data_IF_939174345196
#
_entry.id   IF_939174345196
#
_cell.length_a   1.000
_cell.length_b   1.000
_cell.length_c   1.000
_cell.angle_alpha   90.00
_cell.angle_beta   90.00
_cell.angle_gamma   90.00
#
_symmetry.space_group_name_H-M   'P 1'
#
loop_
_entity.id
_entity.type
_entity.pdbx_description
1 polymer ?
#
# COMPACT_ATOMS: atom_id res chain seq x y z
N UNK A 1 8.30 -8.57 -5.56
CA UNK A 1 7.63 -8.86 -4.88
C UNK A 1 6.99 -8.09 -4.44
N UNK A 2 5.42 -7.94 -4.52
CA UNK A 2 4.71 -6.61 -3.82
C UNK A 2 4.60 -6.26 -2.52
N UNK A 3 4.97 -5.22 -1.98
CA UNK A 3 5.16 -4.86 -0.77
C UNK A 3 4.43 -3.16 -0.65
N UNK A 4 3.26 -3.16 0.60
CA UNK A 4 2.82 -1.86 1.02
C UNK A 4 3.02 -1.73 2.38
N UNK A 5 3.26 -0.11 2.35
CA UNK A 5 4.08 0.81 3.37
C UNK A 5 2.69 1.32 3.48
N UNK A 6 2.29 1.52 4.93
CA UNK A 6 0.80 2.27 4.97
C UNK A 6 1.00 3.10 5.75
N UNK A 7 0.76 4.47 5.93
CA UNK A 7 1.08 5.36 6.99
C UNK A 7 -0.31 5.88 7.22
N UNK A 8 -0.64 5.75 8.57
CA UNK A 8 -2.04 6.00 9.36
C UNK A 8 -1.85 6.78 10.90
N UNK A 9 -3.19 7.45 10.90
CA UNK A 9 -2.82 7.56 12.23
C UNK A 9 -3.02 6.59 13.75
N UNK A 10 -2.13 6.35 14.63
CA UNK A 10 -1.91 5.27 15.36
C UNK A 10 -3.77 4.94 15.91
N UNK A 11 -4.24 6.70 16.73
CA UNK A 11 -5.16 5.97 17.12
C UNK A 11 -6.37 5.58 16.25
N UNK A 12 -5.90 5.53 14.55
CA UNK A 12 -7.13 4.90 13.95
C UNK A 12 -6.78 3.85 14.15
N UNK A 13 -5.49 3.27 13.85
CA UNK A 13 -4.84 1.95 13.40
C UNK A 13 -5.33 0.66 14.61
N UNK A 14 -5.14 1.45 15.81
CA UNK A 14 -4.72 0.52 17.22
C UNK A 14 -6.26 -0.57 17.41
N UNK A 15 -5.88 -1.92 16.88
CA UNK A 15 -6.84 -2.34 17.20
C UNK A 15 -7.57 -3.58 16.24
N UNK A 16 -6.98 -2.99 14.47
CA UNK A 16 -7.58 -2.92 13.19
C UNK A 16 -6.21 -3.22 12.34
N UNK A 17 -5.40 -3.78 13.40
CA UNK A 17 -4.02 -3.67 12.11
C UNK A 17 -3.82 -5.30 11.28
N UNK A 18 -5.08 -6.15 11.91
CA UNK A 18 -4.87 -7.92 11.78
C UNK A 18 -5.81 -7.40 10.38
N UNK A 19 -7.38 -7.10 10.36
CA UNK A 19 -7.59 -6.79 9.53
C UNK A 19 -7.32 -6.34 8.49
N UNK A 20 -6.94 -4.85 8.57
CA UNK A 20 -6.16 -3.95 7.32
C UNK A 20 -5.11 -5.06 6.55
N UNK A 21 -4.44 -5.74 7.66
CA UNK A 21 -3.28 -6.67 6.75
C UNK A 21 -3.88 -7.56 5.81
N UNK A 22 -4.92 -8.32 6.06
CA UNK A 22 -6.54 -8.82 5.60
C UNK A 22 -6.58 -8.41 4.21
N UNK A 23 -7.44 -7.15 4.53
CA UNK A 23 -8.08 -6.72 3.12
C UNK A 23 -7.22 -6.39 2.35
N UNK A 24 -6.14 -5.62 2.85
CA UNK A 24 -4.85 -5.19 1.60
C UNK A 24 -4.20 -6.67 0.55
N UNK A 25 -4.03 -7.78 1.41
CA UNK A 25 -3.32 -8.83 0.70
C UNK A 25 -4.45 -9.44 -0.01
N UNK A 26 -6.00 -9.41 0.30
CA UNK A 26 -7.04 -9.65 -0.68
C UNK A 26 -6.95 -8.82 -1.65
N UNK A 27 -6.54 -7.76 -1.65
CA UNK A 27 -6.88 -6.51 -2.46
C UNK A 27 -5.65 -6.68 -4.07
N UNK A 28 -4.86 -7.15 -3.27
CA UNK A 28 -3.44 -6.97 -4.05
C UNK A 28 -3.96 -8.46 -4.95
N UNK A 29 -4.28 -9.43 -4.06
CA UNK A 29 -4.63 -11.08 -4.41
C UNK A 29 -5.90 -11.26 -5.86
N UNK A 30 -6.52 -10.26 -5.36
CA UNK A 30 -7.65 -9.87 -6.95
C UNK A 30 -7.34 -9.45 -8.17
N UNK A 31 -6.03 -9.10 -7.53
CA UNK A 31 -5.61 -7.99 -9.33
C UNK A 31 -4.69 -9.34 -9.67
N UNK A 32 -4.18 -9.67 -8.63
CA UNK A 32 -2.93 -10.92 -9.28
C UNK A 32 -3.10 -12.03 -9.52
N UNK A 33 -3.95 -12.81 -8.43
CA UNK A 33 -4.40 -14.11 -8.16
C UNK A 33 -3.63 -14.40 -6.93
N UNK A 34 -3.97 -16.09 -6.75
CA UNK A 34 -4.38 -16.59 -6.00
C UNK A 34 -2.37 -16.59 -4.95
N UNK A 35 -1.60 -16.67 -6.22
CA UNK A 35 -0.75 -16.86 -6.14
C UNK A 35 0.54 -16.05 -5.30
N UNK A 36 -0.18 -14.87 -5.15
CA UNK A 36 0.50 -13.61 -4.37
C UNK A 36 0.29 -13.76 -2.85
N UNK A 37 -0.90 -14.47 -2.69
CA UNK A 37 -1.28 -14.21 -0.64
C UNK A 37 0.09 -14.82 -0.34
N UNK A 38 0.95 -16.00 -0.58
CA UNK A 38 2.17 -15.82 0.41
C UNK A 38 3.18 -14.77 0.34
N UNK A 39 3.48 -13.81 -0.93
CA UNK A 39 4.56 -13.07 -1.08
C UNK A 39 4.09 -11.16 -0.52
N UNK A 40 2.86 -11.06 -0.60
CA UNK A 40 2.62 -9.42 -0.48
C UNK A 40 2.85 -9.28 0.91
N UNK A 41 3.73 -8.51 0.90
CA UNK A 41 4.19 -8.19 2.23
C UNK A 41 3.40 -6.91 2.43
N UNK A 42 2.68 -6.67 3.61
CA UNK A 42 1.93 -5.70 4.20
C UNK A 42 2.63 -5.00 5.62
N UNK A 43 3.11 -3.71 5.53
CA UNK A 43 4.03 -3.30 6.76
C UNK A 43 3.04 -1.58 7.21
N UNK A 44 2.50 -1.90 8.33
CA UNK A 44 1.79 -0.93 8.89
C UNK A 44 2.61 -0.15 9.74
N UNK A 45 2.55 1.73 9.43
CA UNK A 45 2.83 2.75 10.39
C UNK A 45 1.99 3.24 11.39
N UNK A 46 1.82 3.40 12.35
CA UNK A 46 1.34 4.29 12.96
C UNK A 46 1.98 5.47 13.72
N UNK A 47 1.54 6.65 12.65
CA UNK A 47 2.01 8.19 13.58
C UNK A 47 1.02 8.58 14.31
N UNK A 48 1.52 9.29 15.48
CA UNK A 48 1.16 10.10 16.55
C UNK A 48 0.91 11.33 15.69
N UNK A 49 -0.35 11.70 16.22
CA UNK A 49 -1.07 13.21 14.99
C UNK A 49 -0.30 14.35 15.28
N UNK A 50 0.58 14.57 16.07
CA UNK A 50 1.45 15.76 16.00
C UNK A 50 2.73 15.20 14.95
N UNK A 51 3.08 14.14 14.19
CA UNK A 51 4.07 14.17 13.59
C UNK A 51 3.78 13.79 12.34
N UNK A 52 2.52 13.99 11.78
CA UNK A 52 2.05 14.17 10.37
C UNK A 52 1.15 15.69 10.11
N UNK A 53 2.17 15.73 9.35
CA UNK A 53 2.29 17.37 9.02
C UNK A 53 1.60 17.57 7.37
N UNK A 54 0.54 18.46 7.61
CA UNK A 54 0.29 19.27 5.77
C UNK A 54 0.10 20.89 5.85
N UNK A 55 0.72 21.08 5.02
CA UNK A 55 0.54 22.74 4.72
C UNK A 55 1.34 23.33 5.93
N UNK A 56 2.30 22.77 7.05
CA UNK A 56 2.95 23.64 7.50
C UNK A 56 2.61 23.37 8.91
N UNK A 57 1.91 22.30 9.20
CA UNK A 57 0.96 22.33 10.16
C UNK A 57 0.38 20.55 10.66
N UNK A 58 0.71 20.18 11.81
CA UNK A 58 -0.57 18.88 12.44
C UNK A 58 -1.59 18.51 11.54
N UNK A 59 -1.60 17.52 10.75
CA UNK A 59 -3.13 17.26 10.18
C UNK A 59 -4.28 16.97 11.05
N UNK A 60 -5.31 17.40 11.09
CA UNK A 60 -6.37 16.93 12.06
C UNK A 60 -6.78 15.60 11.89
N UNK A 61 -6.87 15.26 10.57
CA UNK A 61 -7.73 13.88 10.09
C UNK A 61 -7.22 13.06 9.21
N UNK A 62 -6.05 13.05 9.15
CA UNK A 62 -5.23 13.06 7.57
C UNK A 62 -5.40 11.12 7.54
N UNK A 63 -6.03 10.65 6.61
CA UNK A 63 -6.29 9.84 5.52
C UNK A 63 -4.99 8.95 5.32
N UNK A 64 -5.16 7.74 5.35
CA UNK A 64 -4.38 6.75 5.55
C UNK A 64 -3.83 7.07 3.96
N UNK A 65 -2.22 6.87 3.92
CA UNK A 65 -1.22 6.62 2.90
C UNK A 65 -0.52 5.29 2.49
N UNK A 66 -0.26 5.39 1.66
CA UNK A 66 0.11 3.66 0.55
C UNK A 66 0.93 4.29 -0.28
N UNK A 67 2.51 3.33 -0.38
CA UNK A 67 3.01 3.36 -0.82
C UNK A 67 3.17 1.54 -1.39
N UNK A 68 3.18 1.83 -2.56
CA UNK A 68 2.97 0.34 -2.80
C UNK A 68 4.66 -0.02 -3.79
N UNK A 69 5.25 -0.91 -3.41
CA UNK A 69 6.44 -1.40 -4.05
C UNK A 69 6.03 -2.13 -4.90
N UNK A 70 6.39 -2.38 -6.16
CA UNK A 70 6.92 -2.84 -7.40
C UNK A 70 7.84 -3.36 -7.84
N UNK A 71 8.10 -4.36 -8.82
CA UNK A 71 9.25 -4.72 -9.72
C UNK A 71 9.09 -3.32 -11.25
N UNK A 72 10.02 -2.44 -11.22
CA UNK A 72 9.82 -1.41 -12.59
C UNK A 72 9.19 -2.10 -13.96
N UNK A 73 9.66 -3.47 -13.74
CA UNK A 73 9.39 -4.13 -15.56
C UNK A 73 8.17 -4.26 -15.62
N UNK A 74 7.19 -4.22 -13.91
CA UNK A 74 5.68 -4.58 -14.32
C UNK A 74 4.97 -3.12 -15.10
N UNK A 75 5.81 -1.86 -14.83
CA UNK A 75 4.73 -0.61 -15.56
C UNK A 75 5.21 -0.87 -17.06
N UNK A 76 6.11 -1.76 -17.58
CA UNK A 76 6.12 -1.97 -18.71
C UNK A 76 5.63 -2.93 -20.12
N UNK A 77 4.33 -3.74 -19.26
CA UNK A 77 3.71 -4.48 -19.62
C UNK A 77 2.49 -3.56 -20.37
N UNK A 78 1.97 -4.44 -21.62
CA UNK A 78 1.23 -3.81 -22.26
C UNK A 78 -0.56 -3.48 -21.53
N UNK A 79 -0.82 -4.38 -20.43
CA UNK A 79 -1.69 -3.92 -19.17
C UNK A 79 -1.44 -3.27 -18.06
N UNK A 80 -0.26 -2.27 -18.16
CA UNK A 80 0.31 -1.58 -17.26
C UNK A 80 -0.86 -0.48 -16.50
N UNK A 81 -1.38 -0.07 -17.28
CA UNK A 81 -2.58 0.90 -17.07
C UNK A 81 -3.61 0.65 -16.05
N UNK A 82 -4.07 -0.39 -16.95
CA UNK A 82 -5.06 -1.20 -16.31
C UNK A 82 -4.87 -1.93 -14.86
N UNK A 83 -3.67 -2.30 -14.65
CA UNK A 83 -3.07 -3.09 -13.38
C UNK A 83 -3.23 -2.05 -12.62
N UNK A 84 -2.31 -1.11 -12.93
CA UNK A 84 -1.84 0.52 -11.76
C UNK A 84 -3.30 0.84 -11.48
N UNK A 85 -4.62 0.60 -12.63
CA UNK A 85 -5.78 1.63 -11.99
C UNK A 85 -6.55 0.66 -11.16
N UNK A 86 -6.47 -0.82 -11.33
CA UNK A 86 -7.66 -1.82 -10.38
C UNK A 86 -6.46 -1.48 -8.88
N UNK A 87 -4.80 -1.82 -8.63
CA UNK A 87 -4.46 -1.56 -7.91
C UNK A 87 -4.65 -0.28 -7.27
N UNK A 88 -4.70 0.84 -7.42
CA UNK A 88 -5.14 1.96 -6.91
C UNK A 88 -6.60 1.97 -6.37
N UNK A 89 -7.37 1.19 -6.98
CA UNK A 89 -9.30 1.43 -6.87
C UNK A 89 -9.26 -0.16 -5.56
N UNK A 90 -8.73 -0.91 -5.70
CA UNK A 90 -8.49 -2.26 -5.19
C UNK A 90 -8.23 -2.02 -3.56
N UNK A 91 -7.18 -1.45 -3.44
CA UNK A 91 -6.26 -0.99 -2.13
C UNK A 91 -7.31 0.30 -1.67
N UNK A 92 -7.42 1.24 -2.13
CA UNK A 92 -8.29 2.27 -1.57
C UNK A 92 -9.61 1.41 -0.86
N UNK A 93 -10.55 0.78 -1.82
CA UNK A 93 -11.61 0.21 -1.02
C UNK A 93 -11.24 -0.90 -0.14
N UNK A 94 -10.04 -1.06 0.09
CA UNK A 94 -9.90 -1.74 1.25
C UNK A 94 -9.92 -1.21 2.44
N UNK A 95 -8.67 -0.41 2.04
CA UNK A 95 -8.98 1.02 3.16
C UNK A 95 -10.25 1.14 3.78
N UNK A 96 -11.07 1.96 2.84
CA UNK A 96 -12.33 2.24 3.20
C UNK A 96 -13.15 1.29 3.77
N UNK A 97 -12.91 0.18 3.45
CA UNK A 97 -13.97 -1.29 4.22
C UNK A 97 -13.22 -1.46 5.65
N UNK A 98 -12.22 -0.90 6.07
CA UNK A 98 -12.00 -0.81 7.29
C UNK A 98 -11.94 0.32 8.18
N UNK A 99 -11.63 1.60 7.36
CA UNK A 99 -11.86 2.96 7.95
C UNK A 99 -13.04 3.65 7.80
N UNK A 100 -13.60 3.52 6.80
CA UNK A 100 -14.93 4.32 6.66
C UNK A 100 -14.75 4.56 4.87
N UNK A 101 -16.45 5.15 4.71
CA UNK A 101 -16.29 5.90 3.49
C UNK A 101 -15.89 7.10 3.53
N UNK A 102 -15.83 7.44 4.76
CA UNK A 102 -15.26 9.22 5.05
C UNK A 102 -14.05 9.68 4.48
N UNK A 103 -12.89 8.19 4.64
CA UNK A 103 -11.81 8.67 4.08
C UNK A 103 -11.20 8.69 2.69
N UNK A 104 -11.56 8.27 1.79
CA UNK A 104 -11.74 7.89 0.74
C UNK A 104 -11.23 8.58 0.27
N UNK A 105 -11.99 9.97 0.22
CA UNK A 105 -11.21 11.33 -0.71
C UNK A 105 -9.77 11.50 -0.18
N UNK A 106 -9.75 11.32 0.52
CA UNK A 106 -7.83 11.80 0.97
C UNK A 106 -7.36 10.45 1.44
N UNK A 107 -7.43 9.12 0.56
CA UNK A 107 -6.53 7.41 0.46
C UNK A 107 -5.77 8.02 -0.65
N UNK A 108 -4.19 8.32 0.00
CA UNK A 108 -3.62 8.09 -1.18
C UNK A 108 -2.61 7.16 -1.82
N UNK A 109 -2.42 6.21 -2.88
CA UNK A 109 -2.05 5.37 -3.14
C UNK A 109 -1.24 5.71 -4.76
N UNK A 110 0.69 5.81 -3.92
CA UNK A 110 1.58 6.07 -4.81
C UNK A 110 2.27 4.16 -5.55
N UNK A 111 1.87 4.28 -6.65
CA UNK A 111 2.87 2.78 -6.93
C UNK A 111 4.68 3.19 -7.13
N UNK A 112 5.32 2.39 -6.58
CA UNK A 112 7.05 2.65 -6.84
C UNK A 112 7.34 1.64 -7.38
N UNK A 113 8.05 1.35 -8.45
CA UNK A 113 8.82 0.41 -9.22
C UNK A 113 10.32 0.72 -8.95
N UNK A 114 10.49 -0.84 -8.54
CA UNK A 114 12.25 -1.16 -8.14
C UNK A 114 12.82 -1.92 -9.31
N UNK A 115 13.76 -1.09 -9.97
CA UNK A 115 15.22 -1.47 -11.13
C UNK A 115 15.18 -2.84 -10.72
N UNK A 116 15.83 -3.79 -11.76
CA UNK A 116 16.46 -5.21 -11.47
C UNK A 116 17.62 -4.61 -11.14
N UNK A 117 18.70 -5.37 -10.11
CA UNK A 117 19.82 -5.07 -10.14
C UNK A 117 19.61 -3.63 -8.93
N UNK A 118 18.95 -3.61 -8.28
CA UNK A 118 19.24 -2.22 -7.30
C UNK A 118 17.97 -2.88 -6.00
N UNK A 119 17.57 -3.99 -5.83
CA UNK A 119 17.11 -4.54 -4.35
C UNK A 119 18.05 -5.60 -4.10
N UNK A 120 17.84 -6.27 -2.96
CA UNK A 120 18.78 -7.58 -2.75
C UNK A 120 17.73 -8.36 -1.68
N UNK A 121 17.64 -9.99 -1.11
CA UNK A 121 17.53 -10.43 -0.50
C UNK A 121 18.42 -11.65 0.09
N UNK A 122 18.36 -11.45 1.28
CA UNK A 122 19.26 -12.52 1.93
C UNK A 122 20.86 -12.21 1.65
N UNK A 123 20.96 -11.04 1.28
CA UNK A 123 22.24 -10.78 0.73
C UNK A 123 22.85 -11.03 -0.91
N UNK A 124 21.43 -11.15 -1.22
CA UNK A 124 21.80 -11.57 -3.13
C UNK A 124 21.45 -10.89 -3.50
N UNK A 125 21.30 -9.91 -5.05
CA UNK A 125 20.55 -8.83 -5.91
C UNK A 125 20.00 -9.60 -6.66
N UNK A 126 18.49 -8.62 -6.62
CA UNK A 126 17.36 -8.87 -6.89
C UNK A 126 17.71 -9.07 -8.43
N UNK A 127 17.60 -10.04 -9.92
CA UNK A 127 18.58 -9.68 -10.82
C UNK A 127 17.40 -9.75 -12.14
N UNK A 128 16.03 -9.81 -11.43
CA UNK A 128 14.66 -10.12 -12.10
C UNK A 128 13.54 -9.57 -11.40
#
# INVERSE_FOLDING_TARGET
MPHLTVHVLEDDLVGREAELIEALTDAVVAVYGDWARDIVVVRLIGLPASRWGIGGKPAPSPAPSVLFGIKEAAFSRPDAEDIVARLVSGVTDAIVAVFGESVRSGVNVELVGSPAGRSGIGGVVVTS
#
